data_IF_262433150243
#
_entry.id   IF_262433150243
#
_cell.length_a   1.000
_cell.length_b   1.000
_cell.length_c   1.000
_cell.angle_alpha   90.00
_cell.angle_beta   90.00
_cell.angle_gamma   90.00
#
_symmetry.space_group_name_H-M   'P 1'
#
loop_
_entity.id
_entity.type
_entity.pdbx_description
1 polymer ?
#
# COMPACT_ATOMS: atom_id res chain seq x y z
N UNK A 1 13.65 7.32 6.56
CA UNK A 1 13.65 6.19 7.22
C UNK A 1 14.69 5.23 6.43
N UNK A 2 14.85 4.24 7.03
CA UNK A 2 15.53 3.53 6.29
C UNK A 2 15.24 2.16 5.38
N UNK A 3 15.51 1.77 4.26
CA UNK A 3 15.27 1.14 3.45
C UNK A 3 15.87 -0.22 3.61
N UNK A 4 17.08 -0.02 3.91
CA UNK A 4 18.16 -1.21 3.80
C UNK A 4 18.01 -2.38 4.00
N UNK A 5 17.28 -2.69 4.94
CA UNK A 5 16.29 -3.82 5.70
C UNK A 5 15.30 -4.27 4.44
N UNK A 6 14.68 -3.67 3.40
CA UNK A 6 13.37 -4.30 3.08
C UNK A 6 13.59 -4.99 2.32
N UNK A 7 12.94 -6.04 2.09
CA UNK A 7 12.66 -6.93 1.28
C UNK A 7 11.46 -6.75 -0.04
N UNK A 8 12.47 -7.07 -1.09
CA UNK A 8 11.33 -6.18 -1.90
C UNK A 8 11.17 -7.44 -3.50
N UNK A 9 9.80 -7.82 -2.95
CA UNK A 9 9.56 -9.14 -4.85
C UNK A 9 8.45 -8.13 -6.01
N UNK A 10 9.24 -8.30 -6.98
CA UNK A 10 8.18 -8.34 -8.18
C UNK A 10 7.73 -9.47 -8.51
N UNK A 11 6.33 -9.59 -8.91
CA UNK A 11 5.74 -10.39 -9.40
C UNK A 11 4.68 -10.70 -10.63
N UNK A 12 4.34 -11.50 -10.71
CA UNK A 12 3.47 -11.04 -12.21
C UNK A 12 1.61 -11.22 -11.51
N UNK A 13 1.48 -10.51 -12.21
CA UNK A 13 -0.07 -10.37 -11.22
C UNK A 13 -0.87 -11.35 -12.36
N UNK A 14 -0.66 -11.93 -13.29
CA UNK A 14 -1.67 -13.03 -13.76
C UNK A 14 -1.37 -14.59 -13.18
N UNK A 15 -0.10 -14.58 -12.96
CA UNK A 15 0.51 -15.90 -12.61
C UNK A 15 0.67 -15.69 -11.12
N UNK A 16 1.09 -15.08 -10.43
CA UNK A 16 1.03 -14.71 -8.94
C UNK A 16 2.88 -15.47 -8.71
N UNK A 17 3.63 -15.61 -10.11
CA UNK A 17 4.74 -15.69 -9.90
C UNK A 17 6.15 -14.63 -9.50
N UNK A 18 6.91 -15.17 -8.95
CA UNK A 18 8.00 -14.15 -8.61
C UNK A 18 8.84 -14.34 -10.06
N UNK A 19 9.13 -12.77 -10.66
CA UNK A 19 9.58 -12.14 -11.27
C UNK A 19 11.52 -12.21 -10.89
N UNK A 20 11.44 -11.38 -9.46
CA UNK A 20 12.41 -11.02 -9.12
C UNK A 20 12.62 -10.72 -7.56
N UNK A 21 13.63 -11.37 -6.76
CA UNK A 21 13.62 -10.62 -5.90
C UNK A 21 14.67 -9.18 -5.60
N UNK A 22 14.42 -8.25 -5.45
CA UNK A 22 15.16 -6.34 -5.89
C UNK A 22 15.86 -6.66 -4.51
N UNK A 23 17.31 -5.51 -4.72
CA UNK A 23 17.93 -5.35 -3.72
C UNK A 23 17.08 -3.51 -3.56
N UNK A 24 16.96 -3.77 -2.07
CA UNK A 24 16.29 -2.34 -1.79
C UNK A 24 16.51 -0.79 -2.66
N UNK A 25 17.62 -0.90 -3.32
CA UNK A 25 18.10 -0.01 -4.21
C UNK A 25 16.91 0.34 -5.31
N UNK A 26 16.12 -0.57 -5.37
CA UNK A 26 15.26 -0.76 -6.18
C UNK A 26 14.38 0.54 -6.02
N UNK A 27 13.70 0.31 -4.88
CA UNK A 27 13.01 1.46 -4.01
C UNK A 27 13.31 3.11 -4.52
N UNK A 28 14.39 3.08 -5.14
CA UNK A 28 14.80 4.37 -5.68
C UNK A 28 14.31 4.86 -7.31
N UNK A 29 13.76 3.92 -7.70
CA UNK A 29 13.07 4.25 -8.74
C UNK A 29 11.96 4.98 -9.38
N UNK A 30 11.31 5.51 -10.24
CA UNK A 30 9.78 6.42 -9.57
C UNK A 30 8.84 5.12 -10.18
N UNK A 31 7.85 5.68 -9.05
CA UNK A 31 6.84 4.81 -9.19
C UNK A 31 6.01 4.15 -10.36
N UNK A 32 6.46 5.55 -11.41
CA UNK A 32 6.07 5.24 -12.72
C UNK A 32 6.37 4.09 -13.30
N UNK A 33 6.84 3.53 -12.82
CA UNK A 33 7.88 1.86 -13.27
C UNK A 33 6.34 1.07 -13.06
N UNK A 34 5.17 1.08 -12.72
CA UNK A 34 4.12 0.44 -12.79
C UNK A 34 3.54 0.69 -13.78
N UNK A 35 3.07 1.97 -14.68
CA UNK A 35 2.71 2.38 -15.94
C UNK A 35 3.26 1.57 -16.95
N UNK A 36 4.62 1.46 -16.93
CA UNK A 36 5.00 1.09 -18.29
C UNK A 36 5.00 -0.82 -17.60
N UNK A 37 5.11 -1.29 -16.79
CA UNK A 37 5.15 -3.17 -15.98
C UNK A 37 3.71 -2.78 -15.41
N UNK A 38 2.76 -2.57 -16.64
CA UNK A 38 1.57 -3.17 -15.77
C UNK A 38 1.11 -4.67 -15.09
N UNK A 39 1.74 -5.48 -15.52
CA UNK A 39 1.38 -6.74 -15.46
C UNK A 39 2.07 -7.40 -14.26
N UNK A 40 3.13 -6.31 -13.50
CA UNK A 40 3.66 -6.49 -12.48
C UNK A 40 3.26 -5.66 -11.12
N UNK A 41 2.73 -6.49 -10.48
CA UNK A 41 2.87 -6.01 -8.77
C UNK A 41 4.42 -6.14 -7.75
N UNK A 42 4.59 -5.04 -7.02
CA UNK A 42 5.77 -5.14 -6.03
C UNK A 42 5.03 -5.60 -4.30
N UNK A 43 5.14 -6.29 -3.98
CA UNK A 43 5.27 -7.14 -2.72
C UNK A 43 6.87 -6.43 -1.75
N UNK A 44 6.24 -5.54 -0.61
CA UNK A 44 7.75 -5.54 -0.02
C UNK A 44 7.39 -5.45 1.40
N UNK A 45 8.29 -5.99 2.62
CA UNK A 45 8.07 -6.32 3.84
C UNK A 45 9.60 -4.95 4.21
N UNK A 46 9.03 -4.46 5.71
CA UNK A 46 9.55 -3.56 6.12
C UNK A 46 9.68 -3.56 7.87
N UNK A 47 10.61 -3.58 8.48
CA UNK A 47 10.31 -3.69 10.18
C UNK A 47 9.75 -2.01 10.45
N UNK A 48 9.53 -1.34 10.11
CA UNK A 48 8.87 -0.32 10.05
C UNK A 48 7.33 -0.32 10.04
N UNK A 49 6.68 -1.64 9.40
CA UNK A 49 5.52 -1.85 8.84
C UNK A 49 4.64 -2.15 10.39
N UNK A 50 5.69 -3.02 11.51
CA UNK A 50 4.70 -2.89 12.85
C UNK A 50 4.48 -1.56 13.74
N UNK A 51 5.16 -0.49 13.27
CA UNK A 51 4.77 0.30 13.97
C UNK A 51 3.37 1.34 12.93
N UNK A 52 3.07 0.81 12.23
CA UNK A 52 1.70 1.52 11.21
C UNK A 52 0.91 -0.29 11.24
N UNK A 53 1.04 -1.32 11.90
CA UNK A 53 0.37 -2.29 11.93
C UNK A 53 -0.07 -3.26 11.03
N UNK A 54 0.82 -3.16 9.82
CA UNK A 54 0.66 -3.44 8.34
C UNK A 54 1.52 -4.92 8.46
N UNK A 55 0.85 -5.97 8.10
CA UNK A 55 1.68 -7.10 7.70
C UNK A 55 3.32 -7.17 6.43
N UNK A 56 2.65 -6.32 5.47
CA UNK A 56 3.30 -6.47 4.34
C UNK A 56 2.01 -5.17 3.27
N UNK A 57 3.08 -4.81 1.87
CA UNK A 57 2.73 -4.04 1.70
C UNK A 57 2.58 -4.41 -0.12
N UNK A 58 1.53 -4.28 -0.99
CA UNK A 58 1.95 -4.48 -2.08
C UNK A 58 1.44 -3.19 -3.35
N UNK A 59 1.78 -2.58 -4.21
CA UNK A 59 2.05 -2.04 -5.18
C UNK A 59 1.71 -2.42 -6.38
N UNK A 60 1.07 -1.92 -7.64
CA UNK A 60 0.73 -2.24 -8.66
C UNK A 60 -0.03 -0.98 -8.95
N UNK A 61 -0.06 -0.94 -10.72
CA UNK A 61 -1.13 -0.14 -11.52
C UNK A 61 -2.12 -0.45 -11.59
N UNK A 62 -3.49 -0.37 -10.73
CA UNK A 62 -4.67 -0.83 -11.28
C UNK A 62 -5.04 -0.73 -12.87
N UNK A 63 -5.26 -1.93 -13.50
CA UNK A 63 -5.16 -1.92 -14.98
C UNK A 63 -6.87 -1.36 -15.36
N UNK A 64 -7.77 -1.15 -15.05
CA UNK A 64 -9.28 -0.77 -14.95
C UNK A 64 -9.19 0.94 -14.84
N UNK A 65 -8.78 1.44 -13.40
CA UNK A 65 -8.68 2.53 -13.24
C UNK A 65 -7.53 3.24 -13.33
N UNK A 66 -6.20 2.75 -14.09
CA UNK A 66 -4.96 3.15 -14.77
C UNK A 66 -4.55 4.37 -13.09
N UNK A 67 -5.12 3.84 -11.67
CA UNK A 67 -4.17 4.28 -10.37
C UNK A 67 -3.53 3.39 -9.82
N UNK A 68 -2.70 4.30 -9.26
CA UNK A 68 -1.70 2.78 -8.34
C UNK A 68 -2.66 2.37 -7.35
N UNK A 69 -2.59 1.45 -7.17
CA UNK A 69 -3.14 0.33 -5.67
C UNK A 69 -2.28 0.39 -4.73
N UNK A 70 -2.82 0.39 -3.44
CA UNK A 70 -2.38 -0.16 -2.13
C UNK A 70 -3.00 -0.79 -1.63
N UNK A 71 -2.33 -2.24 -1.77
CA UNK A 71 -2.79 -3.49 -0.68
C UNK A 71 -2.26 -3.93 0.46
N UNK A 72 -2.40 -3.93 1.51
CA UNK A 72 -1.80 -4.49 2.93
C UNK A 72 -2.86 -5.02 3.84
N UNK A 73 -1.92 -6.04 4.67
CA UNK A 73 -3.04 -6.51 5.54
C UNK A 73 -2.92 -5.77 7.10
N UNK A 74 -4.07 -4.88 7.11
CA UNK A 74 -4.13 -4.00 8.50
C UNK A 74 -4.73 -5.22 9.76
N UNK A 75 -3.58 -4.62 10.81
CA UNK A 75 -3.75 -5.48 11.84
C UNK A 75 -4.34 -4.87 13.28
N UNK A 76 -5.75 -4.29 12.70
CA UNK A 76 -6.60 -3.78 13.79
C UNK A 76 -7.97 -4.45 13.74
N UNK A 77 -8.45 -4.65 15.20
CA UNK A 77 -9.30 -5.19 15.67
C UNK A 77 -10.23 -5.04 14.71
N UNK A 78 -11.60 -5.60 14.48
CA UNK A 78 -12.64 -5.78 13.58
C UNK A 78 -13.96 -4.51 14.36
N UNK A 79 -13.92 -4.38 15.87
CA UNK A 79 -14.35 -3.25 16.67
C UNK A 79 -14.46 -1.93 15.62
N UNK A 80 -13.29 -1.38 15.10
CA UNK A 80 -12.86 -0.26 14.93
C UNK A 80 -13.11 -0.13 13.17
N UNK A 81 -13.97 -1.17 12.44
CA UNK A 81 -14.67 -0.69 11.20
C UNK A 81 -15.34 0.23 10.99
N UNK A 82 -15.65 1.02 11.93
CA UNK A 82 -16.46 2.17 11.58
C UNK A 82 -15.77 3.25 11.38
N UNK A 83 -14.35 3.43 12.44
CA UNK A 83 -13.63 4.68 12.62
C UNK A 83 -12.54 4.44 11.36
N UNK A 84 -12.16 3.04 10.85
CA UNK A 84 -11.32 2.84 9.97
C UNK A 84 -12.09 3.44 8.45
N UNK A 85 -13.07 3.15 7.89
CA UNK A 85 -13.83 3.66 7.08
C UNK A 85 -13.95 5.49 7.20
N UNK A 86 -14.25 5.89 8.33
CA UNK A 86 -14.67 7.32 8.49
C UNK A 86 -13.45 8.05 7.80
N UNK A 87 -11.93 7.40 8.45
CA UNK A 87 -11.02 8.14 8.20
C UNK A 87 -10.64 8.09 6.86
N UNK A 88 -10.79 6.57 6.22
CA UNK A 88 -10.40 7.09 4.62
C UNK A 88 -11.17 7.70 3.77
N UNK A 89 -13.04 7.64 4.59
CA UNK A 89 -13.44 8.75 4.01
C UNK A 89 -13.29 9.96 3.79
N UNK A 90 -12.81 10.59 4.38
CA UNK A 90 -11.98 12.00 5.18
C UNK A 90 -10.89 12.44 4.89
N UNK A 91 -10.03 11.41 4.63
CA UNK A 91 -8.61 11.79 4.05
C UNK A 91 -8.02 10.85 2.26
N UNK A 92 -9.13 10.29 2.05
CA UNK A 92 -8.92 9.95 0.34
C UNK A 92 -10.14 10.73 -0.40
N UNK A 93 -9.25 11.99 -1.34
CA UNK A 93 -9.82 13.24 -2.16
C UNK A 93 -9.85 12.48 -3.76
N UNK A 94 -11.12 11.67 -4.20
CA UNK A 94 -11.04 11.16 -5.23
C UNK A 94 -12.21 11.21 -5.46
N UNK A 95 -13.29 10.57 -6.85
CA UNK A 95 -14.26 10.47 -7.14
C UNK A 95 -14.53 8.95 -7.55
N UNK A 96 -13.25 8.76 -7.98
CA UNK A 96 -13.42 6.92 -8.37
C UNK A 96 -13.46 6.36 -7.06
N UNK A 97 -13.40 4.84 -7.10
CA UNK A 97 -13.14 4.08 -5.95
C UNK A 97 -11.31 3.84 -5.46
N UNK A 98 -12.18 4.54 -3.60
CA UNK A 98 -11.31 5.09 -2.73
C UNK A 98 -10.82 3.87 -2.64
N UNK A 99 -11.43 3.05 -1.70
CA UNK A 99 -10.44 1.49 -1.23
C UNK A 99 -11.92 0.81 -1.12
N UNK A 100 -11.01 -0.45 -0.75
CA UNK A 100 -12.21 -1.97 -0.02
C UNK A 100 -11.25 -1.93 0.75
N UNK A 101 -12.38 -2.59 1.77
CA UNK A 101 -11.53 -3.46 3.06
C UNK A 101 -12.73 -4.78 3.23
N UNK A 102 -12.25 -6.00 3.83
CA UNK A 102 -12.56 -7.25 3.94
C UNK A 102 -11.95 -7.92 5.18
N UNK A 103 -12.66 -8.40 5.88
CA UNK A 103 -11.87 -8.60 7.54
C UNK A 103 -11.96 -9.89 7.69
N UNK A 104 -10.76 -10.37 7.28
CA UNK A 104 -9.92 -11.99 7.31
C UNK A 104 -10.23 -12.19 8.73
N UNK A 105 -10.96 -13.35 8.72
CA UNK A 105 -11.57 -14.02 10.50
C UNK A 105 -10.52 -14.64 10.74
N UNK A 106 -9.71 -15.84 9.54
CA UNK A 106 -9.14 -16.28 9.70
C UNK A 106 -7.36 -15.93 10.71
N UNK A 107 -7.11 -14.84 9.87
CA UNK A 107 -6.10 -14.07 10.47
C UNK A 107 -5.66 -12.68 11.39
N UNK A 108 -7.38 -12.16 11.79
CA UNK A 108 -7.50 -11.47 12.37
C UNK A 108 -7.19 -9.81 11.80
N UNK A 109 -6.80 -9.78 10.48
CA UNK A 109 -6.77 -8.31 10.09
C UNK A 109 -7.76 -8.21 8.87
N UNK A 110 -7.37 -6.85 8.26
CA UNK A 110 -8.22 -6.35 7.62
C UNK A 110 -7.26 -6.73 6.46
N UNK A 111 -8.01 -7.04 5.04
CA UNK A 111 -7.35 -6.57 3.64
C UNK A 111 -7.80 -5.15 3.38
N UNK A 112 -6.45 -4.61 3.33
CA UNK A 112 -7.03 -3.12 3.02
C UNK A 112 -6.79 -2.78 1.47
N UNK A 113 -7.42 -2.24 0.69
CA UNK A 113 -7.02 -1.63 -0.31
C UNK A 113 -7.69 -0.38 -0.63
N UNK A 114 -6.69 0.50 -1.25
CA UNK A 114 -6.56 2.01 -1.04
C UNK A 114 -6.27 2.44 -2.76
N UNK A 115 -6.43 3.36 -2.98
CA UNK A 115 -6.06 4.28 -4.49
C UNK A 115 -5.05 5.36 -3.93
N UNK A 116 -4.25 5.31 -4.03
CA UNK A 116 -2.63 6.02 -3.95
C UNK A 116 -3.06 7.15 -4.38
N UNK A 117 -3.34 7.53 -5.72
CA UNK A 117 -3.15 9.02 -6.26
C UNK A 117 -4.81 9.49 -5.60
N UNK A 118 -5.31 9.42 -4.64
CA UNK A 118 -5.95 9.61 -3.80
C UNK A 118 -5.60 10.72 -2.50
N UNK A 119 -4.26 10.18 -2.18
CA UNK A 119 -3.50 10.98 -1.23
C UNK A 119 -3.14 12.70 -1.57
N UNK A 120 -3.38 13.39 -0.88
CA UNK A 120 -2.91 14.91 -1.46
C UNK A 120 -1.39 14.89 -1.29
N UNK A 121 -0.77 14.25 -0.99
CA UNK A 121 0.47 14.25 -0.33
C UNK A 121 1.51 13.56 -1.77
N UNK A 122 0.98 12.65 -2.59
CA UNK A 122 1.21 11.58 -3.99
C UNK A 122 1.38 12.70 -5.02
N UNK A 123 2.63 12.18 -5.48
CA UNK A 123 2.95 12.72 -6.55
C UNK A 123 3.72 11.54 -7.23
N UNK A 124 3.28 11.81 -8.72
CA UNK A 124 3.90 10.55 -9.76
C UNK A 124 4.90 10.41 -9.85
N UNK A 125 5.56 11.91 -9.89
CA UNK A 125 7.20 11.92 -10.43
C UNK A 125 8.01 11.75 -9.09
N UNK A 126 7.58 10.82 -8.17
CA UNK A 126 8.28 10.38 -7.05
C UNK A 126 8.93 8.88 -7.32
N UNK A 127 9.75 8.66 -6.12
CA UNK A 127 10.44 7.30 -6.18
C UNK A 127 9.33 6.12 -5.37
N UNK A 128 9.61 5.20 -5.53
CA UNK A 128 8.81 4.24 -4.86
C UNK A 128 8.69 4.25 -3.42
N UNK A 129 10.34 4.65 -3.09
CA UNK A 129 10.36 4.41 -1.46
C UNK A 129 9.90 6.04 -0.90
N UNK A 130 9.62 7.12 -1.65
CA UNK A 130 8.68 8.00 -1.07
C UNK A 130 7.33 7.91 -1.27
N UNK A 131 6.95 6.96 -2.10
CA UNK A 131 5.18 6.66 -2.12
C UNK A 131 4.99 5.68 -0.50
N UNK A 132 5.57 4.56 -0.48
CA UNK A 132 5.71 3.79 0.77
C UNK A 132 6.07 4.57 1.95
N UNK A 133 6.43 5.77 1.89
CA UNK A 133 6.53 6.12 3.00
C UNK A 133 5.56 7.31 3.54
N UNK A 134 4.82 7.60 1.79
CA UNK A 134 3.44 8.48 2.49
C UNK A 134 2.24 7.44 2.63
N UNK A 135 2.41 6.46 2.53
CA UNK A 135 1.63 5.47 2.99
C UNK A 135 1.24 5.04 4.35
N UNK A 136 2.86 5.11 4.83
CA UNK A 136 3.30 4.64 6.34
C UNK A 136 3.08 5.92 6.82
N UNK A 137 2.76 7.15 6.81
CA UNK A 137 2.58 8.32 7.03
C UNK A 137 1.08 8.49 7.34
N UNK A 138 0.45 8.20 6.20
CA UNK A 138 -1.12 7.87 6.31
C UNK A 138 -1.67 7.20 7.18
N UNK A 139 -1.23 5.98 7.01
CA UNK A 139 -1.78 4.83 7.90
C UNK A 139 -0.92 4.68 10.01
N UNK A 140 0.01 5.58 9.98
CA UNK A 140 0.50 5.85 11.07
C UNK A 140 -0.43 7.47 11.72
N UNK A 141 -1.52 7.94 10.43
CA UNK A 141 -2.36 8.84 11.16
C UNK A 141 -3.30 7.91 11.34
N UNK A 142 -4.39 7.02 11.04
CA UNK A 142 -5.17 6.32 10.55
C UNK A 142 -4.83 5.43 11.85
N UNK A 143 -3.85 5.13 12.64
CA UNK A 143 -3.59 4.20 13.80
C UNK A 143 -3.85 5.69 15.12
N UNK A 144 -3.41 6.50 14.79
CA UNK A 144 -3.11 7.61 15.50
C UNK A 144 -4.87 8.52 15.72
N UNK A 145 -5.93 8.13 14.84
CA UNK A 145 -6.88 8.17 14.81
C UNK A 145 -7.53 7.70 16.03
N UNK A 146 -7.16 5.89 15.17
CA UNK A 146 -8.16 4.94 16.10
C UNK A 146 -7.56 4.60 17.48
N UNK A 147 -8.12 5.21 18.79
CA UNK A 147 -7.35 5.17 20.10
C UNK A 147 -8.40 3.98 21.39
#
# INVERSE_FOLDING_TARGET
MDFQEAYVERCDKETENVLAVEEASFLNNKISYFKEHKNEYMYIELDAFEAVKIDGLTLEMDDVFGTYSVMAGLKLQKKWEAAIKNFLDENLSGEGPKYSMLFNQQDGLWDLNFTLNYLTSFEENESISKAVQIIIDFLATLNNHIK
#
